data_IF_029671204242
#
_entry.id   IF_029671204242
#
_cell.length_a   1.000
_cell.length_b   1.000
_cell.length_c   1.000
_cell.angle_alpha   90.00
_cell.angle_beta   90.00
_cell.angle_gamma   90.00
#
_symmetry.space_group_name_H-M   'P 1'
#
loop_
_entity.id
_entity.type
_entity.pdbx_description
1 polymer ?
#
# COMPACT_ATOMS: atom_id res chain seq x y z
N UNK A 1 53.78 -19.46 -31.88
CA UNK A 1 53.80 -18.62 -30.63
C UNK A 1 52.84 -17.58 -30.53
N UNK A 2 52.65 -16.79 -31.63
CA UNK A 2 51.68 -15.72 -31.70
C UNK A 2 50.59 -16.47 -31.10
N UNK A 3 49.71 -17.32 -32.02
CA UNK A 3 48.34 -18.38 -31.84
C UNK A 3 48.32 -18.52 -29.93
N UNK A 4 49.45 -19.13 -29.25
CA UNK A 4 49.00 -19.35 -28.20
C UNK A 4 48.48 -17.59 -27.23
N UNK A 5 49.52 -16.87 -27.64
CA UNK A 5 49.16 -16.01 -26.88
C UNK A 5 47.72 -14.72 -26.68
N UNK A 6 47.22 -14.74 -28.33
CA UNK A 6 46.38 -14.46 -28.94
C UNK A 6 45.02 -15.15 -28.05
N UNK A 7 45.12 -16.68 -27.84
CA UNK A 7 44.36 -17.72 -26.97
C UNK A 7 44.36 -17.24 -25.47
N UNK A 8 45.43 -16.62 -25.09
CA UNK A 8 45.57 -16.39 -23.68
C UNK A 8 44.99 -15.29 -23.28
N UNK A 9 45.01 -14.36 -24.20
CA UNK A 9 44.12 -12.91 -24.06
C UNK A 9 42.86 -12.50 -24.58
N UNK A 10 42.46 -13.20 -25.59
CA UNK A 10 41.03 -13.95 -26.31
C UNK A 10 40.27 -14.41 -25.01
N UNK A 11 40.56 -15.56 -24.66
CA UNK A 11 40.30 -16.37 -23.40
C UNK A 11 39.33 -15.59 -22.39
N UNK A 12 40.34 -14.70 -21.33
CA UNK A 12 40.02 -13.94 -20.60
C UNK A 12 38.96 -12.60 -20.82
N UNK A 13 39.33 -12.25 -22.23
CA UNK A 13 38.35 -11.50 -22.58
C UNK A 13 36.89 -11.75 -22.77
N UNK A 14 36.51 -12.91 -23.32
CA UNK A 14 35.48 -13.50 -23.34
C UNK A 14 34.71 -13.92 -22.09
N UNK A 15 35.34 -14.28 -20.66
CA UNK A 15 34.97 -14.53 -19.67
C UNK A 15 34.70 -13.49 -18.97
N UNK A 16 35.48 -12.29 -19.34
CA UNK A 16 34.93 -11.03 -18.69
C UNK A 16 33.74 -10.62 -19.86
N UNK A 17 33.52 -10.57 -20.38
CA UNK A 17 32.01 -10.30 -21.81
C UNK A 17 31.13 -11.02 -20.87
N UNK A 18 31.25 -12.48 -20.95
CA UNK A 18 29.76 -12.98 -20.11
C UNK A 18 30.02 -12.89 -18.82
N UNK A 19 30.87 -12.61 -17.64
CA UNK A 19 30.31 -12.01 -16.42
C UNK A 19 29.92 -10.82 -16.35
N UNK A 20 30.44 -9.66 -17.26
CA UNK A 20 29.21 -8.46 -17.37
C UNK A 20 28.11 -8.69 -17.95
N UNK A 21 27.72 -9.40 -18.60
CA UNK A 21 26.49 -10.10 -19.07
C UNK A 21 25.63 -10.31 -18.23
N UNK A 22 26.15 -11.12 -17.07
CA UNK A 22 25.18 -11.56 -16.04
C UNK A 22 25.35 -11.14 -14.86
N UNK A 23 26.20 -10.00 -14.77
CA UNK A 23 26.44 -8.89 -13.85
C UNK A 23 24.66 -7.57 -14.30
N UNK A 24 25.12 -7.70 -15.41
CA UNK A 24 23.93 -6.57 -15.99
C UNK A 24 22.61 -7.48 -15.58
N UNK A 25 22.11 -8.67 -16.15
CA UNK A 25 20.80 -9.21 -15.93
C UNK A 25 21.10 -9.20 -14.58
N UNK A 26 21.40 -9.53 -13.48
CA UNK A 26 21.62 -9.89 -12.42
C UNK A 26 21.23 -8.25 -11.48
N UNK A 27 21.54 -7.15 -12.40
CA UNK A 27 21.56 -5.67 -12.09
C UNK A 27 19.85 -5.70 -12.50
N UNK A 28 19.62 -5.87 -14.04
CA UNK A 28 18.07 -5.62 -14.39
C UNK A 28 17.48 -6.46 -13.48
N UNK A 29 17.35 -8.13 -13.51
CA UNK A 29 16.64 -8.67 -12.37
C UNK A 29 16.25 -8.15 -10.91
N UNK A 30 17.61 -7.59 -10.22
CA UNK A 30 17.41 -7.16 -8.84
C UNK A 30 16.80 -5.72 -8.83
N UNK A 31 16.76 -4.50 -10.31
CA UNK A 31 16.31 -3.60 -9.99
C UNK A 31 14.55 -3.60 -10.14
N UNK A 32 14.34 -5.09 -10.92
CA UNK A 32 13.11 -5.60 -11.00
C UNK A 32 12.82 -6.15 -9.30
N UNK A 33 13.43 -6.13 -8.50
CA UNK A 33 13.40 -7.08 -7.33
C UNK A 33 13.49 -5.53 -6.33
N UNK A 34 14.19 -4.52 -6.49
CA UNK A 34 14.58 -3.58 -5.90
C UNK A 34 14.73 -2.20 -6.03
N UNK A 35 14.24 -1.71 -7.82
CA UNK A 35 14.54 -0.06 -7.95
C UNK A 35 13.15 -0.17 -9.08
N UNK A 36 12.33 0.28 -8.62
CA UNK A 36 11.78 1.80 -8.90
C UNK A 36 10.38 2.20 -7.93
N UNK A 37 11.54 2.85 -6.54
CA UNK A 37 10.91 3.68 -5.94
C UNK A 37 10.82 5.29 -6.71
N UNK A 38 9.12 5.80 -6.54
CA UNK A 38 8.76 6.91 -6.45
C UNK A 38 8.66 8.18 -7.57
N UNK A 39 7.61 8.04 -7.82
CA UNK A 39 7.09 9.07 -8.59
C UNK A 39 5.52 8.64 -8.18
N UNK A 40 5.09 9.78 -8.11
CA UNK A 40 4.70 11.03 -8.46
C UNK A 40 3.69 11.84 -7.47
N UNK A 41 4.38 12.91 -6.52
CA UNK A 41 3.72 13.01 -5.31
C UNK A 41 3.04 14.31 -5.86
N UNK A 42 3.10 14.84 -6.77
CA UNK A 42 3.11 16.24 -7.49
C UNK A 42 2.03 16.43 -8.49
N UNK A 43 1.00 15.61 -9.09
CA UNK A 43 -0.20 15.84 -10.10
C UNK A 43 -1.60 14.97 -9.56
N UNK A 44 -1.69 14.97 -8.31
CA UNK A 44 -3.27 14.55 -8.48
C UNK A 44 -3.89 15.92 -7.06
N UNK A 45 -3.79 16.92 -7.10
CA UNK A 45 -4.45 17.44 -6.39
C UNK A 45 -6.03 18.25 -7.31
N UNK A 46 -5.87 17.46 -7.97
CA UNK A 46 -7.42 17.66 -9.38
C UNK A 46 -8.56 16.33 -8.88
N UNK A 47 -9.16 16.53 -8.25
CA UNK A 47 -10.50 15.99 -7.76
C UNK A 47 -10.89 15.31 -9.26
N UNK A 48 -10.79 14.00 -10.16
CA UNK A 48 -11.43 13.41 -11.13
C UNK A 48 -12.85 13.36 -11.45
N UNK A 49 -13.32 14.21 -10.93
CA UNK A 49 -15.16 13.68 -10.74
C UNK A 49 -15.30 13.26 -12.37
N UNK A 50 -15.94 12.31 -12.67
CA UNK A 50 -16.23 11.45 -13.22
C UNK A 50 -18.03 11.95 -13.14
N UNK A 51 -18.63 13.45 -13.01
CA UNK A 51 -20.04 13.32 -12.77
C UNK A 51 -20.15 12.80 -14.00
N UNK A 52 -21.59 11.70 -14.12
CA UNK A 52 -22.16 11.05 -15.60
C UNK A 52 -23.51 11.98 -14.91
N UNK A 53 -23.54 12.99 -15.31
CA UNK A 53 -25.22 13.97 -14.64
C UNK A 53 -26.05 13.49 -15.30
N UNK A 54 -26.58 12.28 -15.29
CA UNK A 54 -27.77 11.50 -15.36
C UNK A 54 -28.38 10.33 -15.05
N UNK A 55 -27.90 10.32 -13.32
CA UNK A 55 -28.45 9.52 -12.68
C UNK A 55 -28.02 9.94 -11.41
N UNK A 56 -28.54 11.14 -10.41
CA UNK A 56 -28.39 11.09 -9.25
C UNK A 56 -28.51 10.60 -7.79
N UNK A 57 -28.06 9.34 -7.94
CA UNK A 57 -28.02 8.34 -6.75
C UNK A 57 -27.32 9.10 -6.18
N UNK A 58 -27.98 9.82 -5.14
CA UNK A 58 -27.30 10.25 -3.54
C UNK A 58 -27.08 9.03 -3.11
N UNK A 59 -25.93 8.65 -2.56
CA UNK A 59 -25.76 7.23 -2.25
C UNK A 59 -26.20 7.53 -0.75
N UNK A 60 -26.92 6.60 -0.51
CA UNK A 60 -27.64 6.12 1.07
C UNK A 60 -26.99 5.20 2.15
N UNK A 61 -25.63 4.75 1.26
CA UNK A 61 -24.71 3.44 2.54
C UNK A 61 -23.62 5.06 2.89
N UNK A 62 -23.75 4.65 4.30
CA UNK A 62 -22.26 5.33 4.99
C UNK A 62 -21.08 5.04 4.52
N UNK A 63 -20.53 3.85 4.07
CA UNK A 63 -19.56 3.15 2.99
C UNK A 63 -19.07 4.03 2.19
N UNK A 64 -20.66 3.66 1.08
CA UNK A 64 -20.22 4.93 -0.03
C UNK A 64 -19.96 6.27 0.15
N UNK A 65 -20.81 6.78 1.11
CA UNK A 65 -20.73 7.99 1.21
C UNK A 65 -19.26 8.33 1.81
N UNK A 66 -18.36 7.57 2.60
CA UNK A 66 -17.13 7.51 3.23
C UNK A 66 -16.14 7.77 1.96
N UNK A 67 -16.50 6.46 1.26
CA UNK A 67 -15.83 6.19 0.00
C UNK A 67 -15.35 7.42 -0.94
N UNK A 68 -16.54 8.12 -1.31
CA UNK A 68 -16.49 9.03 -2.06
C UNK A 68 -15.93 10.65 -1.43
N UNK A 69 -16.06 10.76 -0.14
CA UNK A 69 -15.28 12.30 0.27
C UNK A 69 -14.17 11.49 1.19
N UNK A 70 -13.52 10.43 0.66
CA UNK A 70 -12.45 10.28 1.42
C UNK A 70 -11.98 9.49 0.53
N UNK A 71 -11.36 9.79 -0.71
CA UNK A 71 -10.45 8.82 -1.51
C UNK A 71 -8.95 8.86 -1.22
N UNK A 72 -8.72 7.50 -0.98
CA UNK A 72 -7.17 7.45 -1.16
C UNK A 72 -6.36 6.44 -2.42
N UNK A 73 -5.23 7.10 -2.74
CA UNK A 73 -4.97 6.57 -3.56
C UNK A 73 -4.67 5.39 -4.20
N UNK A 74 -4.85 4.39 -3.01
CA UNK A 74 -5.02 3.13 -3.12
C UNK A 74 -6.56 2.95 -3.58
N UNK A 75 -7.76 3.89 -3.64
CA UNK A 75 -9.06 3.06 -4.02
C UNK A 75 -9.26 3.85 -5.71
N UNK A 76 -8.18 4.46 -6.23
CA UNK A 76 -7.42 4.32 -7.52
C UNK A 76 -6.92 3.58 -8.58
N UNK A 77 -6.33 2.66 -7.72
CA UNK A 77 -5.76 1.64 -8.11
C UNK A 77 -6.19 0.29 -7.83
N UNK A 78 -7.18 0.31 -6.73
CA UNK A 78 -7.76 -0.61 -6.63
C UNK A 78 -9.22 -0.63 -6.89
N UNK A 79 -10.20 -0.41 -7.92
CA UNK A 79 -11.41 -0.24 -8.19
C UNK A 79 -12.42 -1.94 -7.30
N UNK A 80 -13.51 -1.14 -7.51
CA UNK A 80 -14.10 -2.63 -6.66
C UNK A 80 -14.60 -3.67 -8.09
N UNK A 81 -14.64 -4.80 -7.43
CA UNK A 81 -14.48 -6.23 -8.29
C UNK A 81 -15.74 -6.57 -8.32
N UNK A 82 -16.39 -7.14 -9.16
CA UNK A 82 -17.46 -7.45 -9.62
C UNK A 82 -17.37 -8.75 -9.14
N UNK A 83 -18.87 -9.37 -8.68
CA UNK A 83 -19.24 -10.85 -7.76
C UNK A 83 -18.67 -11.87 -8.86
N UNK A 84 -19.46 -11.82 -10.23
CA UNK A 84 -18.55 -12.58 -11.46
C UNK A 84 -17.32 -13.01 -11.80
N UNK A 85 -16.48 -11.81 -11.03
CA UNK A 85 -14.70 -11.60 -11.11
C UNK A 85 -13.93 -12.02 -10.41
N UNK A 86 -14.94 -12.36 -8.68
CA UNK A 86 -14.21 -12.29 -7.51
C UNK A 86 -13.49 -13.48 -7.52
N UNK A 87 -14.25 -14.86 -7.88
CA UNK A 87 -13.11 -15.85 -7.97
C UNK A 87 -11.61 -16.22 -8.41
N UNK A 88 -11.56 -15.18 -9.61
CA UNK A 88 -10.84 -15.31 -10.86
C UNK A 88 -10.04 -14.35 -10.31
N UNK A 89 -10.60 -13.24 -9.75
CA UNK A 89 -9.72 -12.58 -8.75
C UNK A 89 -8.53 -12.90 -7.76
N UNK A 90 -9.07 -13.94 -6.97
CA UNK A 90 -8.91 -14.61 -5.44
C UNK A 90 -7.63 -15.09 -6.04
N UNK A 91 -7.74 -15.50 -7.41
CA UNK A 91 -6.66 -16.97 -7.76
C UNK A 91 -5.31 -16.32 -8.05
N UNK A 92 -6.06 -14.98 -8.78
CA UNK A 92 -4.71 -14.36 -9.24
C UNK A 92 -3.87 -13.81 -8.74
N UNK A 93 -4.14 -13.32 -6.94
CA UNK A 93 -3.92 -13.08 -6.08
C UNK A 93 -2.87 -13.80 -5.27
N UNK A 94 -3.26 -15.30 -5.23
CA UNK A 94 -3.01 -16.52 -4.39
C UNK A 94 -2.15 -16.73 -5.39
N UNK A 95 -1.51 -16.41 -6.49
CA UNK A 95 -0.83 -16.83 -7.71
C UNK A 95 0.87 -16.62 -6.85
N UNK A 96 1.66 -17.80 -6.94
CA UNK A 96 3.10 -17.05 -7.05
C UNK A 96 3.64 -17.11 -4.98
N UNK A 97 2.83 -17.85 -4.35
CA UNK A 97 2.81 -17.75 -2.44
C UNK A 97 2.48 -16.38 -2.27
N UNK A 98 1.51 -15.98 -2.69
CA UNK A 98 0.54 -14.96 -2.50
C UNK A 98 1.07 -13.50 -2.67
N UNK A 99 1.98 -13.86 -3.23
CA UNK A 99 2.87 -12.47 -3.93
C UNK A 99 2.27 -11.28 -3.78
N UNK A 100 1.26 -11.14 -4.91
CA UNK A 100 0.42 -9.84 -5.26
C UNK A 100 -0.48 -10.16 -3.66
N UNK A 101 -1.19 -10.79 -3.23
CA UNK A 101 -1.71 -10.61 -1.80
C UNK A 101 -0.79 -9.66 -0.96
N UNK A 102 0.48 -10.18 -0.89
CA UNK A 102 1.15 -9.08 0.14
C UNK A 102 1.49 -7.88 -0.09
N UNK A 103 1.79 -8.28 -1.90
CA UNK A 103 2.31 -6.51 -2.07
C UNK A 103 0.69 -5.48 -2.14
N UNK A 104 -0.26 -6.05 -2.34
CA UNK A 104 -2.00 -5.27 -2.39
C UNK A 104 -1.71 -4.95 -0.99
N UNK A 105 -1.92 -5.64 0.29
CA UNK A 105 -2.04 -5.48 1.42
C UNK A 105 -0.92 -4.23 2.17
N UNK A 106 0.49 -4.24 1.43
CA UNK A 106 1.42 -3.56 2.39
C UNK A 106 1.47 -1.93 1.38
N UNK A 107 0.76 -2.65 0.38
CA UNK A 107 0.06 -0.58 -0.13
C UNK A 107 -1.08 -0.20 0.07
N UNK A 108 -1.69 -0.41 1.13
CA UNK A 108 -3.04 -0.27 1.90
C UNK A 108 -2.57 1.51 2.86
N UNK A 109 -2.48 2.74 2.15
CA UNK A 109 -2.16 3.57 2.76
C UNK A 109 -3.27 4.64 3.48
N UNK A 110 -3.45 5.55 4.37
CA UNK A 110 -4.51 5.60 4.98
C UNK A 110 -4.27 6.86 4.48
N UNK A 111 -3.23 7.37 4.19
CA UNK A 111 -2.73 9.08 4.25
C UNK A 111 -3.05 9.77 4.59
N UNK A 112 -3.62 9.65 6.01
CA UNK A 112 -4.26 10.45 7.02
C UNK A 112 -3.30 9.86 8.34
N UNK A 113 -3.32 11.33 8.85
CA UNK A 113 -2.40 11.27 10.42
C UNK A 113 -3.88 11.57 11.34
N UNK A 114 -3.77 10.50 12.15
CA UNK A 114 -4.75 10.16 12.99
C UNK A 114 -4.37 10.24 14.70
N UNK A 115 -4.81 11.19 15.67
CA UNK A 115 -4.70 11.25 16.66
C UNK A 115 -5.20 10.03 17.70
N UNK A 116 -4.80 9.95 18.87
CA UNK A 116 -5.31 9.14 19.75
C UNK A 116 -5.32 9.72 21.59
N UNK A 117 -5.27 10.56 21.37
CA UNK A 117 -4.90 11.48 22.82
C UNK A 117 -5.73 11.18 23.82
N UNK A 118 -7.10 10.23 24.02
CA UNK A 118 -7.57 9.94 24.66
C UNK A 118 -7.12 8.94 25.20
N UNK A 119 -6.80 7.71 24.32
CA UNK A 119 -6.21 6.33 24.55
C UNK A 119 -4.94 6.68 25.48
N UNK A 120 -4.39 7.70 24.92
CA UNK A 120 -2.88 7.86 25.81
C UNK A 120 -3.17 8.53 27.19
N UNK A 121 -4.27 9.04 27.31
CA UNK A 121 -4.40 9.70 28.79
C UNK A 121 -3.91 8.80 30.18
N UNK A 122 -2.81 8.73 30.85
CA UNK A 122 -2.42 8.15 32.19
C UNK A 122 -3.80 7.04 32.79
N UNK A 123 -4.45 7.59 33.01
CA UNK A 123 -6.09 7.32 33.25
C UNK A 123 -6.64 6.11 32.51
N UNK A 124 -6.41 6.14 31.05
CA UNK A 124 -7.07 5.42 30.03
C UNK A 124 -6.73 4.59 29.45
N UNK A 125 -4.87 4.72 29.88
CA UNK A 125 -3.99 3.61 29.21
C UNK A 125 -4.26 2.36 29.81
N UNK A 126 -4.90 1.70 31.53
CA UNK A 126 -5.42 0.71 31.84
C UNK A 126 -6.20 0.21 31.14
N UNK A 127 -7.15 0.87 30.56
CA UNK A 127 -8.14 0.57 30.51
C UNK A 127 -8.23 0.17 28.75
N UNK A 128 -7.08 0.01 28.03
CA UNK A 128 -6.65 -0.73 26.84
C UNK A 128 -5.98 -1.90 26.88
N UNK A 129 -6.70 -3.15 26.85
CA UNK A 129 -6.18 -4.09 26.87
C UNK A 129 -5.25 -4.54 26.04
N UNK A 130 -4.52 -3.90 25.30
CA UNK A 130 -2.72 -4.25 24.86
C UNK A 130 -2.70 -2.23 24.31
N UNK A 131 -1.76 -2.10 24.56
CA UNK A 131 -1.22 -1.23 24.39
C UNK A 131 -1.18 -0.56 22.53
N UNK A 132 -1.08 -1.13 21.96
CA UNK A 132 -0.83 -1.19 20.76
C UNK A 132 -2.13 -1.53 19.78
N UNK A 133 -3.22 -1.61 20.34
CA UNK A 133 -4.39 -1.43 19.77
C UNK A 133 -5.37 -0.40 20.67
N UNK A 134 -5.64 0.74 19.94
CA UNK A 134 -6.01 2.15 20.55
C UNK A 134 -7.26 2.56 19.61
N UNK A 135 -7.89 3.51 20.28
CA UNK A 135 -8.84 4.11 19.65
C UNK A 135 -8.24 5.21 18.88
N UNK A 136 -8.74 5.81 17.76
CA UNK A 136 -8.46 7.11 17.47
C UNK A 136 -9.59 7.86 17.54
N UNK A 137 -9.44 9.40 18.14
CA UNK A 137 -9.93 10.17 18.57
C UNK A 137 -11.26 10.88 17.74
N UNK A 138 -11.17 10.58 16.47
CA UNK A 138 -12.03 11.37 15.34
C UNK A 138 -13.33 10.01 15.32
N UNK A 139 -13.13 8.76 15.75
CA UNK A 139 -14.03 7.57 15.43
C UNK A 139 -14.04 7.15 16.62
N UNK A 140 -13.65 7.15 17.80
CA UNK A 140 -13.92 7.12 19.20
C UNK A 140 -15.68 6.97 19.91
N UNK A 141 -16.02 5.47 20.31
CA UNK A 141 -17.42 6.28 20.84
C UNK A 141 -17.18 7.22 22.02
N UNK A 142 -17.79 8.14 22.15
CA UNK A 142 -18.07 8.95 23.42
C UNK A 142 -19.13 8.57 24.34
N UNK A 143 -18.90 8.03 25.67
CA UNK A 143 -19.85 7.79 26.58
C UNK A 143 -20.29 9.08 27.17
N UNK A 144 -21.54 9.03 27.93
CA UNK A 144 -22.04 9.89 28.47
C UNK A 144 -20.94 10.32 29.81
N UNK A 145 -20.46 11.36 29.77
CA UNK A 145 -19.61 11.70 31.25
C UNK A 145 -20.11 11.21 32.40
N UNK A 146 -19.61 10.52 33.44
CA UNK A 146 -19.64 10.12 35.08
C UNK A 146 -19.81 11.22 35.75
N UNK A 147 -20.18 11.89 36.84
CA UNK A 147 -20.32 12.59 37.05
C UNK A 147 -18.84 12.77 38.11
N UNK A 148 -17.74 14.02 38.41
CA UNK A 148 -16.23 13.80 39.06
C UNK A 148 -15.52 12.68 39.05
N UNK A 149 -15.80 12.01 37.71
CA UNK A 149 -14.96 11.03 37.01
C UNK A 149 -14.05 11.55 35.94
N UNK A 150 -12.90 12.37 35.93
CA UNK A 150 -12.04 12.28 35.01
C UNK A 150 -11.42 11.34 33.72
N UNK A 151 -11.75 11.30 32.17
CA UNK A 151 -11.84 10.27 31.52
C UNK A 151 -12.92 9.26 31.54
N UNK A 152 -14.33 9.83 32.30
CA UNK A 152 -15.47 9.02 32.31
C UNK A 152 -16.23 8.61 30.55
N UNK A 153 -15.47 9.53 29.94
CA UNK A 153 -16.17 9.39 28.40
C UNK A 153 -15.92 8.34 27.46
#
# INVERSE_FOLDING_TARGET
RKDIAILLVIGPSVALFFLFIIFITLLVFGRRKFGYKYSDHAMITKPLMSTDFNNIVIPTDPVEIRRLNFQTPGMISHPPISIDDFSNHVERLKANDNAKFSQEYESIETGQQFTWDHSSMEINKPKNRYANVIAYDHSRVILEPEEDMYGGD
#
